data_IF_132518722072
#
_entry.id   IF_132518722072
#
_cell.length_a   1.000
_cell.length_b   1.000
_cell.length_c   1.000
_cell.angle_alpha   90.00
_cell.angle_beta   90.00
_cell.angle_gamma   90.00
#
_symmetry.space_group_name_H-M   'P 1'
#
loop_
_entity.id
_entity.type
_entity.pdbx_description
1 polymer ?
#
# COMPACT_ATOMS: atom_id res chain seq x y z
N UNK A 1 15.63 -5.25 -3.09
CA UNK A 1 14.91 -5.44 -1.71
C UNK A 1 13.18 -5.58 -2.31
N UNK A 2 12.69 -6.49 -2.07
CA UNK A 2 10.92 -6.73 -1.92
C UNK A 2 10.16 -6.33 -0.78
N UNK A 3 9.52 -5.23 -0.71
CA UNK A 3 8.94 -4.63 0.59
C UNK A 3 7.40 -4.26 0.26
N UNK A 4 6.76 -5.85 1.85
CA UNK A 4 5.27 -5.59 1.56
C UNK A 4 4.77 -4.78 2.64
N UNK A 5 4.23 -3.60 1.94
CA UNK A 5 3.35 -2.49 2.88
C UNK A 5 2.50 -2.99 3.67
N UNK A 6 1.84 -3.77 3.54
CA UNK A 6 0.97 -4.07 4.03
C UNK A 6 0.80 -5.05 4.91
N UNK A 7 1.61 -5.68 5.75
CA UNK A 7 1.63 -6.83 5.83
C UNK A 7 0.88 -6.52 7.67
N UNK A 8 1.15 -6.06 8.59
CA UNK A 8 0.16 -6.10 9.34
C UNK A 8 -0.83 -4.68 9.46
N UNK A 9 -1.24 -3.99 8.43
CA UNK A 9 -2.24 -3.02 8.57
C UNK A 9 -2.25 -2.65 7.35
N UNK A 10 -3.51 -2.25 7.29
CA UNK A 10 -3.90 -1.60 5.21
C UNK A 10 -3.07 -0.22 5.21
N UNK A 11 -1.94 0.28 4.60
CA UNK A 11 -1.40 1.36 4.93
C UNK A 11 -1.98 2.19 3.57
N UNK A 12 -2.51 1.55 2.37
CA UNK A 12 -3.00 2.37 1.60
C UNK A 12 -4.37 3.17 1.86
N UNK A 13 -5.31 2.29 3.18
CA UNK A 13 -6.41 3.10 3.01
C UNK A 13 -5.97 3.89 4.28
N UNK A 14 -5.51 3.50 5.64
CA UNK A 14 -5.73 4.40 6.90
C UNK A 14 -3.85 5.28 7.00
N UNK A 15 -3.11 4.66 6.06
CA UNK A 15 -1.67 5.06 6.54
C UNK A 15 -1.04 5.93 5.44
N UNK A 16 -0.99 6.13 4.48
CA UNK A 16 -0.60 6.50 3.17
C UNK A 16 0.00 7.56 3.37
N UNK A 17 -0.70 8.70 4.14
CA UNK A 17 0.38 9.67 4.24
C UNK A 17 1.87 9.65 5.21
N UNK A 18 1.46 8.61 6.49
CA UNK A 18 2.82 8.64 6.84
C UNK A 18 3.06 7.57 5.89
N UNK A 19 3.29 6.62 5.28
CA UNK A 19 3.61 5.91 3.88
C UNK A 19 4.58 7.16 2.91
N UNK A 20 3.94 8.19 2.29
CA UNK A 20 4.66 9.42 1.54
C UNK A 20 5.52 9.88 2.47
N UNK A 21 5.42 10.28 3.65
CA UNK A 21 6.37 10.86 4.21
C UNK A 21 7.31 9.89 4.70
N UNK A 22 7.73 8.84 4.73
CA UNK A 22 8.85 7.20 4.96
C UNK A 22 9.49 7.94 3.43
N UNK A 23 9.15 7.94 2.59
CA UNK A 23 9.50 7.62 1.27
C UNK A 23 10.42 9.18 0.70
N UNK A 24 9.81 10.52 1.51
CA UNK A 24 10.19 11.52 1.17
C UNK A 24 11.61 12.05 2.12
N UNK A 25 11.51 10.70 3.70
CA UNK A 25 12.72 10.76 4.16
C UNK A 25 13.58 10.07 3.89
N UNK A 26 13.14 9.28 3.11
CA UNK A 26 14.09 7.85 2.62
C UNK A 26 14.58 6.47 3.24
N UNK A 27 13.89 6.74 4.68
CA UNK A 27 13.89 5.18 5.41
C UNK A 27 13.24 4.67 6.39
N UNK A 28 12.58 3.67 6.91
CA UNK A 28 11.92 3.67 8.25
C UNK A 28 12.26 2.21 8.99
N UNK A 29 12.26 2.77 10.10
CA UNK A 29 12.25 2.21 11.20
C UNK A 29 11.31 1.19 11.87
N UNK A 30 12.17 -0.71 11.59
CA UNK A 30 11.24 -1.31 11.95
C UNK A 30 11.92 -2.42 13.04
N UNK A 31 10.90 -2.52 14.11
CA UNK A 31 11.35 -3.17 14.99
C UNK A 31 11.60 -4.93 14.91
N UNK A 32 12.56 -5.49 15.46
CA UNK A 32 12.93 -6.80 15.17
C UNK A 32 11.93 -7.69 15.59
N UNK A 33 11.31 -8.59 14.81
CA UNK A 33 10.16 -9.74 15.39
C UNK A 33 10.60 -10.39 16.47
N UNK A 34 11.85 -10.56 16.35
CA UNK A 34 12.68 -11.76 17.66
C UNK A 34 13.30 -10.93 18.32
N UNK A 35 13.82 -9.42 18.22
CA UNK A 35 14.31 -9.04 19.40
C UNK A 35 13.50 -7.57 19.17
N UNK A 36 12.52 -7.43 19.83
CA UNK A 36 11.44 -5.77 20.01
C UNK A 36 12.54 -4.82 20.43
N UNK A 37 13.43 -5.31 20.91
CA UNK A 37 14.64 -3.84 21.87
C UNK A 37 15.32 -3.69 20.79
N UNK A 38 15.70 -4.06 19.06
CA UNK A 38 16.68 -3.94 18.37
C UNK A 38 15.23 -3.50 17.06
N UNK A 39 15.71 -2.43 16.61
CA UNK A 39 14.96 -1.26 15.63
C UNK A 39 16.30 -1.31 14.53
N UNK A 40 15.55 -2.06 13.31
CA UNK A 40 16.26 -1.70 12.20
C UNK A 40 15.97 -0.33 11.40
N UNK A 41 17.08 0.35 10.33
CA UNK A 41 16.61 1.16 9.71
C UNK A 41 16.49 0.44 8.24
N UNK A 42 15.57 0.48 7.80
CA UNK A 42 15.41 0.04 6.52
C UNK A 42 15.74 1.35 5.08
N UNK A 43 16.63 1.09 4.29
CA UNK A 43 16.31 2.22 3.20
C UNK A 43 15.25 1.85 2.73
N UNK A 44 14.80 2.87 1.89
CA UNK A 44 13.80 3.16 0.87
C UNK A 44 13.66 3.84 0.08
N UNK A 45 15.46 3.96 -0.43
CA UNK A 45 15.76 4.60 -1.90
C UNK A 45 15.52 3.72 -2.59
N UNK A 46 15.15 3.90 -3.96
CA UNK A 46 14.73 3.43 -5.54
C UNK A 46 16.18 2.18 -5.61
N UNK A 47 17.50 3.00 -5.60
CA UNK A 47 18.30 2.00 -5.54
C UNK A 47 18.55 0.75 -5.06
N UNK A 48 17.69 0.40 -3.81
CA UNK A 48 17.95 -0.31 -2.69
C UNK A 48 16.42 -1.18 -3.15
N UNK A 49 14.95 -1.00 -3.60
CA UNK A 49 14.14 -1.26 -3.40
C UNK A 49 13.85 -2.06 -4.76
N UNK A 50 13.49 -2.99 -4.52
CA UNK A 50 13.20 -3.53 -6.17
C UNK A 50 11.58 -3.50 -6.21
N UNK A 51 10.94 -3.57 -5.55
CA UNK A 51 9.75 -3.10 -5.61
C UNK A 51 8.58 -3.31 -4.43
N UNK A 52 8.06 -2.64 -4.58
CA UNK A 52 6.86 -2.67 -3.34
C UNK A 52 5.74 -3.44 -3.48
N UNK A 53 5.06 -4.04 -2.07
CA UNK A 53 3.88 -4.08 -2.66
C UNK A 53 2.61 -4.22 -1.81
N UNK A 54 1.17 -3.46 -2.15
CA UNK A 54 0.55 -3.37 -0.85
C UNK A 54 -1.38 -3.84 -0.92
N UNK A 55 -1.18 -4.27 -0.16
CA UNK A 55 -2.55 -5.09 -0.21
C UNK A 55 -3.28 -4.49 1.00
N UNK A 56 -4.34 -4.28 -0.13
CA UNK A 56 -5.57 -2.98 0.44
C UNK A 56 -6.83 -3.53 0.18
N UNK A 57 -7.68 -2.82 1.01
CA UNK A 57 -9.21 -2.67 0.80
C UNK A 57 -9.39 -1.99 0.04
N UNK A 58 -8.46 -0.67 0.39
CA UNK A 58 -9.05 1.24 0.11
C UNK A 58 -7.93 1.97 -0.12
N UNK A 59 -7.36 1.62 -1.34
CA UNK A 59 -6.34 1.91 -2.06
C UNK A 59 -7.07 3.91 -2.50
N UNK A 60 -7.68 4.25 -2.20
CA UNK A 60 -8.30 5.44 -2.42
C UNK A 60 -7.47 6.56 -1.85
N UNK A 61 -7.01 6.64 -0.49
CA UNK A 61 -5.95 7.99 -0.14
C UNK A 61 -5.18 7.77 -0.87
N UNK A 62 -4.37 6.78 -1.56
CA UNK A 62 -3.00 7.00 -2.17
C UNK A 62 -3.07 7.27 -3.46
N UNK A 63 -4.31 7.27 -4.21
CA UNK A 63 -4.40 7.74 -5.88
C UNK A 63 -3.97 8.69 -6.14
N UNK A 64 -4.09 10.35 -5.13
CA UNK A 64 -3.53 11.72 -5.85
C UNK A 64 -2.15 11.75 -5.35
N UNK A 65 -1.13 10.57 -5.01
CA UNK A 65 -0.36 10.94 -4.28
C UNK A 65 0.75 10.00 -5.21
N UNK A 66 0.32 8.76 -6.18
CA UNK A 66 0.87 7.69 -7.05
C UNK A 66 2.36 8.53 -7.81
N UNK A 67 2.37 9.48 -8.12
CA UNK A 67 3.52 9.74 -8.86
C UNK A 67 5.10 10.44 -7.92
N UNK A 68 4.63 9.97 -6.47
CA UNK A 68 5.56 10.46 -5.50
C UNK A 68 6.63 8.23 -5.81
N UNK A 69 5.80 7.72 -6.40
CA UNK A 69 6.24 6.43 -6.55
C UNK A 69 6.82 6.18 -7.81
N UNK A 70 7.26 7.45 -8.80
CA UNK A 70 7.21 6.65 -10.10
C UNK A 70 8.39 6.47 -10.39
N UNK A 71 9.86 6.61 -9.41
CA UNK A 71 10.63 5.82 -9.25
C UNK A 71 10.89 4.78 -8.61
N UNK A 72 9.92 4.15 -8.65
CA UNK A 72 9.47 2.72 -7.45
C UNK A 72 9.05 1.65 -8.64
N UNK A 73 9.41 0.19 -8.35
CA UNK A 73 8.12 -0.30 -9.43
C UNK A 73 7.63 -1.06 -7.98
N UNK A 74 5.46 -0.96 -8.42
CA UNK A 74 5.13 -1.21 -6.98
C UNK A 74 3.68 -2.38 -8.06
N UNK A 75 3.04 -2.99 -7.01
CA UNK A 75 1.93 -3.45 -7.61
C UNK A 75 0.85 -3.61 -6.28
N UNK A 76 -0.51 -3.64 -6.70
CA UNK A 76 -1.44 -3.54 -5.70
C UNK A 76 -2.47 -5.15 -5.79
N UNK A 77 -1.96 -5.30 -4.57
CA UNK A 77 -3.36 -6.76 -4.27
C UNK A 77 -4.83 -6.03 -3.72
N UNK A 78 -5.57 -5.88 -4.48
CA UNK A 78 -6.41 -5.13 -4.38
C UNK A 78 -7.70 -6.59 -3.62
N UNK A 79 -8.07 -6.19 -2.36
CA UNK A 79 -9.28 -7.28 -1.75
C UNK A 79 -10.42 -6.80 -1.71
N UNK A 80 -11.50 -7.31 -2.05
CA UNK A 80 -12.94 -7.32 -2.46
C UNK A 80 -13.59 -7.87 -1.80
N UNK A 81 -14.35 -8.44 -0.83
CA UNK A 81 -14.76 -9.04 -0.34
C UNK A 81 -16.32 -8.73 0.24
N UNK A 82 -16.94 -9.17 -0.49
CA UNK A 82 -18.58 -8.84 -0.12
C UNK A 82 -19.25 -8.91 1.03
N UNK A 83 -18.65 -10.10 2.03
CA UNK A 83 -19.25 -10.46 3.22
C UNK A 83 -17.96 -9.14 4.05
N UNK A 84 -17.18 -8.80 3.83
CA UNK A 84 -16.44 -7.99 4.80
C UNK A 84 -17.21 -6.65 4.94
N UNK A 85 -18.21 -6.21 4.06
CA UNK A 85 -18.51 -4.88 3.82
C UNK A 85 -19.70 -4.56 5.67
N UNK A 86 -20.21 -6.20 6.13
CA UNK A 86 -21.16 -5.62 7.24
C UNK A 86 -20.47 -6.26 8.40
N UNK A 87 -19.13 -6.43 8.30
CA UNK A 87 -17.88 -6.76 9.45
C UNK A 87 -16.75 -5.29 10.03
N UNK A 88 -16.76 -4.79 8.87
CA UNK A 88 -15.75 -3.34 8.35
C UNK A 88 -16.70 -2.15 7.94
N UNK A 89 -17.83 -1.52 8.55
CA UNK A 89 -18.37 -0.39 8.34
C UNK A 89 -17.68 1.15 8.65
N UNK A 90 -16.69 0.75 8.76
CA UNK A 90 -15.82 1.84 8.35
C UNK A 90 -14.95 1.71 6.51
N UNK A 91 -15.66 0.99 5.88
CA UNK A 91 -15.13 0.65 4.64
C UNK A 91 -15.99 1.47 3.81
N UNK A 92 -15.78 2.11 3.00
CA UNK A 92 -16.04 2.32 1.77
C UNK A 92 -17.52 1.02 1.27
N UNK A 93 -18.48 1.68 0.60
CA UNK A 93 -19.40 0.32 -0.07
C UNK A 93 -18.49 -0.31 -1.26
N UNK A 94 -19.14 -1.51 -1.44
CA UNK A 94 -18.68 -1.84 -2.50
C UNK A 94 -18.56 -1.75 -3.70
N UNK A 95 -19.65 -0.64 -4.13
CA UNK A 95 -19.39 0.13 -5.31
C UNK A 95 -18.56 1.22 -5.51
N UNK A 96 -18.20 1.94 -4.10
CA UNK A 96 -17.12 2.80 -4.23
C UNK A 96 -15.45 1.96 -4.59
N UNK A 97 -15.60 0.70 -3.82
CA UNK A 97 -14.44 0.28 -3.83
C UNK A 97 -14.22 -0.38 -5.50
N UNK A 98 -15.01 -1.05 -5.98
CA UNK A 98 -14.98 -1.55 -7.60
C UNK A 98 -14.46 0.01 -8.22
N UNK A 99 -15.37 1.54 -8.15
CA UNK A 99 -15.05 2.41 -8.96
C UNK A 99 -13.42 3.02 -8.69
N UNK A 100 -13.01 2.96 -7.83
CA UNK A 100 -11.63 3.11 -6.78
C UNK A 100 -10.45 2.02 -7.87
N UNK A 101 -11.00 0.63 -7.36
CA UNK A 101 -10.30 -0.35 -8.40
C UNK A 101 -9.88 0.04 -10.30
N UNK A 102 -11.15 0.50 -10.87
CA UNK A 102 -11.06 0.92 -12.32
C UNK A 102 -10.21 2.04 -12.29
N UNK A 103 -9.95 2.91 -11.22
CA UNK A 103 -9.46 4.32 -11.13
C UNK A 103 -7.74 4.15 -11.36
N UNK A 104 -7.77 2.86 -10.08
CA UNK A 104 -6.53 2.72 -9.99
C UNK A 104 -5.75 2.20 -11.19
N UNK A 105 -6.83 0.63 -11.60
CA UNK A 105 -5.83 0.04 -13.09
C UNK A 105 -5.70 1.40 -14.34
N UNK A 106 -6.98 2.14 -14.54
CA UNK A 106 -6.78 3.24 -16.27
C UNK A 106 -5.30 4.34 -15.11
N UNK A 107 -4.70 4.27 -14.07
CA UNK A 107 -4.04 5.11 -13.78
C UNK A 107 -2.78 4.82 -13.95
N UNK A 108 -2.39 2.78 -13.11
CA UNK A 108 -1.39 2.54 -12.95
C UNK A 108 -1.05 1.22 -14.09
N UNK A 109 -1.92 0.87 -14.90
CA UNK A 109 -2.05 -0.31 -15.51
C UNK A 109 -3.06 -1.43 -15.21
N UNK A 110 -3.17 -2.14 -15.60
CA UNK A 110 -4.02 -3.34 -14.93
C UNK A 110 -3.19 -4.41 -14.91
N UNK A 111 -1.56 -4.11 -15.17
CA UNK A 111 -0.83 -5.43 -14.73
C UNK A 111 -0.01 -5.20 -13.41
N UNK A 112 -0.75 -4.13 -12.86
CA UNK A 112 -0.03 -3.76 -11.59
C UNK A 112 -1.23 -3.73 -10.23
N UNK A 113 -2.13 -4.09 -10.94
CA UNK A 113 -3.26 -4.28 -9.95
C UNK A 113 -3.66 -5.85 -9.95
N UNK A 114 -3.96 -6.40 -8.94
CA UNK A 114 -4.07 -7.49 -8.92
C UNK A 114 -5.59 -7.80 -8.04
N UNK A 115 -6.76 -8.59 -8.56
CA UNK A 115 -7.80 -8.33 -8.15
C UNK A 115 -8.30 -9.61 -7.10
N UNK A 116 -8.38 -9.47 -5.62
CA UNK A 116 -8.48 -10.92 -4.81
C UNK A 116 -9.90 -10.69 -4.31
#
# INVERSE_FOLDING_TARGET
MIISASRRTDIPAFYSQWFFNRIKEGYVLVPNPYHPKMISKVSLSPAVVDCFVFWTKNPAPMLNQLEKLQDYNYYFQFTLNPYGEKLENHLPSIDKRMDTFKKLADKIGRERVIWR
#
